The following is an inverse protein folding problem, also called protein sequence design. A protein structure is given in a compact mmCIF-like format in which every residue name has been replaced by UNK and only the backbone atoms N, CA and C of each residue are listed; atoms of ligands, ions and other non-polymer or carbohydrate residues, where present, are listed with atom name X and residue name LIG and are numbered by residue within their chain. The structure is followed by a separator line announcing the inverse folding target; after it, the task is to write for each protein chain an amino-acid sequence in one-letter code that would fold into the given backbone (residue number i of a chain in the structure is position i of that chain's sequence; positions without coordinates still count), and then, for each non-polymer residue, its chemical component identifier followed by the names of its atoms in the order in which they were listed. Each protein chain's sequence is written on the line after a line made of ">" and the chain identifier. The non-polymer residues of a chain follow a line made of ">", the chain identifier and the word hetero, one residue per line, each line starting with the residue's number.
data_IF_746141103518
#
_entry.id   IF_746141103518
#
_cell.length_a   1.000
_cell.length_b   1.000
_cell.length_c   1.000
_cell.angle_alpha   90.00
_cell.angle_beta   90.00
_cell.angle_gamma   90.00
#
_symmetry.space_group_name_H-M   'P 1'
#
loop_
_entity.id
_entity.type
_entity.pdbx_description
1 polymer ?
#
# COMPACT_ATOMS: atom_id res chain seq x y z
N UNK A 1 -14.27 14.37 -25.42
CA UNK A 1 -14.13 13.93 -24.25
C UNK A 1 -13.43 13.09 -23.76
N UNK A 2 -12.07 12.99 -23.09
CA UNK A 2 -11.48 12.17 -22.78
C UNK A 2 -12.17 10.98 -21.12
N UNK A 3 -12.55 9.66 -21.35
CA UNK A 3 -13.40 9.55 -20.32
C UNK A 3 -12.59 9.38 -19.32
N UNK A 4 -13.30 9.48 -17.69
CA UNK A 4 -13.24 9.90 -16.47
C UNK A 4 -13.44 8.95 -15.32
N UNK A 5 -13.22 8.85 -14.59
CA UNK A 5 -13.61 8.36 -13.11
C UNK A 5 -12.53 9.17 -11.60
N UNK A 6 -13.97 9.05 -11.26
CA UNK A 6 -13.67 9.75 -9.48
C UNK A 6 -13.96 8.59 -8.60
N UNK A 7 -12.31 8.74 -7.58
CA UNK A 7 -12.06 7.78 -6.67
C UNK A 7 -11.94 8.72 -5.90
N UNK A 8 -12.69 7.71 -4.75
CA UNK A 8 -12.58 8.27 -3.16
C UNK A 8 -12.02 7.90 -1.88
N UNK A 9 -11.27 8.82 -1.37
CA UNK A 9 -10.25 8.15 -0.06
C UNK A 9 -9.89 9.08 0.93
N UNK A 10 -10.53 8.58 2.34
CA UNK A 10 -10.14 9.96 3.42
C UNK A 10 -10.91 11.19 3.08
N UNK A 11 -12.34 11.16 2.27
CA UNK A 11 -13.34 11.89 2.34
C UNK A 11 -13.27 12.73 1.07
N UNK A 12 -11.49 12.51 0.65
CA UNK A 12 -11.18 13.57 -0.71
C UNK A 12 -11.90 12.46 -1.97
N UNK A 13 -11.87 13.63 -3.42
CA UNK A 13 -12.04 12.70 -4.44
C UNK A 13 -11.12 13.18 -5.26
N UNK A 14 -10.33 12.37 -6.05
CA UNK A 14 -9.51 12.02 -7.19
C UNK A 14 -10.48 11.91 -8.61
N UNK A 15 -10.04 12.39 -9.11
CA UNK A 15 -10.35 12.16 -10.40
C UNK A 15 -9.15 11.82 -11.58
N UNK A 16 -9.91 11.06 -12.12
CA UNK A 16 -8.56 10.07 -13.16
C UNK A 16 -9.42 10.56 -14.20
N UNK A 17 -8.18 10.98 -15.09
CA UNK A 17 -8.84 10.99 -16.66
C UNK A 17 -8.11 10.00 -17.71
N UNK A 18 -8.54 9.19 -18.70
CA UNK A 18 -7.92 8.59 -19.57
C UNK A 18 -8.65 7.49 -20.59
N UNK A 19 -7.92 6.75 -20.98
CA UNK A 19 -8.69 6.02 -22.09
C UNK A 19 -9.52 4.90 -21.30
N UNK A 20 -10.65 4.27 -21.80
CA UNK A 20 -11.40 3.27 -21.53
C UNK A 20 -10.74 2.07 -20.53
N UNK A 21 -9.51 1.66 -21.35
CA UNK A 21 -8.91 0.62 -20.72
C UNK A 21 -7.90 0.71 -19.50
N UNK A 22 -6.99 1.40 -19.18
CA UNK A 22 -6.53 2.30 -18.48
C UNK A 22 -7.06 2.60 -16.80
N UNK A 23 -8.27 3.04 -16.97
CA UNK A 23 -9.73 3.48 -16.18
C UNK A 23 -10.36 2.32 -15.71
N UNK A 24 -10.48 1.05 -16.47
CA UNK A 24 -11.42 -0.45 -16.18
C UNK A 24 -9.72 -0.71 -15.83
N UNK A 25 -8.65 -1.24 -15.87
CA UNK A 25 -7.65 -1.59 -15.19
C UNK A 25 -6.96 -0.97 -13.98
N UNK A 26 -7.51 0.33 -13.22
CA UNK A 26 -7.45 0.72 -12.72
C UNK A 26 -8.30 0.81 -11.90
N UNK A 27 -9.53 1.01 -12.23
CA UNK A 27 -10.65 0.39 -10.80
C UNK A 27 -10.60 -0.82 -10.28
N UNK A 28 -10.26 -1.67 -11.11
CA UNK A 28 -10.21 -3.14 -10.64
C UNK A 28 -9.00 -3.38 -10.05
N UNK A 29 -8.09 -2.82 -10.19
CA UNK A 29 -6.95 -2.57 -9.82
C UNK A 29 -7.12 -1.94 -7.65
N UNK A 30 -7.58 -1.38 -7.84
CA UNK A 30 -8.09 -0.67 -6.14
C UNK A 30 -9.53 -0.86 -5.34
N UNK A 31 -10.26 -1.47 -6.24
CA UNK A 31 -11.38 -1.49 -5.85
C UNK A 31 -11.18 -2.95 -4.83
N UNK A 32 -12.18 -2.74 -3.21
CA UNK A 32 -12.94 -2.21 -3.02
C UNK A 32 -12.22 -1.03 -2.33
N UNK A 33 -10.63 -0.69 -1.96
CA UNK A 33 -10.51 0.44 -1.31
C UNK A 33 -10.42 1.68 -1.34
N UNK A 34 -10.63 1.99 -2.64
CA UNK A 34 -10.95 3.46 -2.97
C UNK A 34 -12.77 3.29 -3.52
N UNK A 35 -13.37 3.93 -3.09
CA UNK A 35 -14.33 4.32 -3.77
C UNK A 35 -14.95 4.90 -5.04
N UNK A 36 -15.25 4.46 -5.62
CA UNK A 36 -16.06 4.79 -6.88
C UNK A 36 -17.15 5.34 -7.43
N UNK A 37 -17.66 6.71 -7.46
CA UNK A 37 -18.58 7.73 -7.39
C UNK A 37 -18.28 8.95 -8.17
N UNK A 38 -18.99 9.28 -8.88
CA UNK A 38 -19.25 10.60 -9.60
C UNK A 38 -19.39 11.86 -8.55
N UNK A 39 -18.49 12.93 -8.97
CA UNK A 39 -18.40 13.96 -8.18
C UNK A 39 -18.16 15.47 -8.82
N UNK A 40 -18.96 16.17 -8.69
CA UNK A 40 -18.65 17.84 -9.83
C UNK A 40 -17.81 18.34 -9.19
N UNK A 41 -16.75 18.19 -8.40
CA UNK A 41 -15.33 19.10 -7.37
C UNK A 41 -14.38 18.53 -6.91
N UNK A 42 -14.01 17.50 -8.10
CA UNK A 42 -12.28 17.06 -7.44
C UNK A 42 -11.73 17.29 -6.88
N UNK A 43 -10.81 17.16 -5.49
CA UNK A 43 -9.78 17.95 -5.40
C UNK A 43 -8.69 17.81 -6.06
N UNK A 44 -8.15 16.41 -6.98
CA UNK A 44 -7.29 16.75 -7.81
C UNK A 44 -7.68 15.94 -8.98
N UNK A 45 -6.67 16.12 -9.86
CA UNK A 45 -7.06 15.39 -11.40
C UNK A 45 -5.80 14.94 -11.52
N UNK A 46 -6.01 13.73 -12.16
CA UNK A 46 -4.83 13.34 -12.70
C UNK A 46 -4.80 12.54 -14.21
N UNK A 47 -4.36 13.15 -14.95
CA UNK A 47 -4.92 12.57 -16.60
C UNK A 47 -3.72 11.86 -17.15
N UNK A 48 -4.05 10.28 -18.03
CA UNK A 48 -2.83 9.71 -18.78
C UNK A 48 -3.12 9.81 -20.01
N UNK A 49 -1.86 10.82 -20.16
CA UNK A 49 -1.56 10.88 -21.55
C UNK A 49 -0.88 9.77 -22.28
N UNK A 50 -1.37 9.02 -23.26
CA UNK A 50 -0.70 8.29 -24.26
C UNK A 50 -0.74 8.94 -25.53
N UNK A 51 0.41 9.43 -25.91
CA UNK A 51 0.92 9.92 -27.12
C UNK A 51 2.64 9.63 -27.43
N UNK A 52 3.04 9.13 -28.26
CA UNK A 52 4.14 8.47 -28.24
C UNK A 52 5.52 9.70 -28.98
N UNK A 53 4.45 10.97 -29.58
CA UNK A 53 4.65 11.79 -30.52
C UNK A 53 5.19 13.05 -29.21
N UNK A 54 4.58 13.43 -28.35
CA UNK A 54 5.10 13.95 -27.32
C UNK A 54 5.74 13.07 -26.21
N UNK A 55 5.75 12.24 -26.15
CA UNK A 55 7.09 11.24 -25.49
C UNK A 55 8.07 11.54 -26.06
N UNK A 56 8.11 11.16 -27.27
CA UNK A 56 9.40 11.54 -28.02
C UNK A 56 10.17 13.15 -27.98
N UNK A 57 9.11 13.65 -27.89
CA UNK A 57 9.10 15.10 -27.95
C UNK A 57 9.66 15.34 -26.39
N UNK A 58 9.53 15.33 -25.54
CA UNK A 58 9.96 15.03 -24.23
C UNK A 58 11.41 14.72 -23.70
N UNK A 59 11.29 13.27 -24.23
CA UNK A 59 12.57 12.57 -24.15
C UNK A 59 13.98 13.09 -25.05
N UNK A 60 13.75 14.37 -25.97
CA UNK A 60 14.53 14.46 -26.91
C UNK A 60 15.05 16.43 -26.33
N UNK A 61 13.99 16.89 -25.19
CA UNK A 61 14.22 18.15 -24.83
C UNK A 61 15.64 17.40 -23.87
N UNK A 62 15.52 16.17 -23.38
CA UNK A 62 15.61 15.95 -22.00
C UNK A 62 16.75 16.85 -21.13
N UNK A 63 17.34 16.16 -20.13
CA UNK A 63 17.56 17.04 -18.87
C UNK A 63 19.40 17.84 -19.38
N UNK A 64 19.76 17.32 -20.55
CA UNK A 64 20.97 17.68 -21.27
C UNK A 64 20.85 19.07 -22.03
N UNK A 65 19.11 19.39 -22.83
CA UNK A 65 19.17 20.39 -23.54
C UNK A 65 19.08 21.56 -23.29
N UNK A 66 18.35 21.64 -21.60
CA UNK A 66 17.74 22.86 -21.14
C UNK A 66 17.87 23.29 -19.94
N UNK A 67 19.06 22.75 -19.25
CA UNK A 67 19.63 23.09 -17.38
C UNK A 67 19.18 22.29 -17.05
N UNK A 68 18.48 20.84 -17.08
CA UNK A 68 17.51 20.17 -16.33
C UNK A 68 18.11 19.52 -15.27
N UNK A 69 17.52 19.84 -13.82
CA UNK A 69 18.33 19.34 -12.62
C UNK A 69 18.30 17.94 -12.55
N UNK A 70 19.48 16.87 -12.28
CA UNK A 70 19.30 15.42 -11.42
C UNK A 70 18.16 15.61 -10.37
N UNK A 71 17.48 14.82 -9.86
CA UNK A 71 16.60 14.68 -8.77
C UNK A 71 16.10 13.54 -8.15
N UNK A 72 16.19 13.33 -7.16
CA UNK A 72 15.62 12.22 -6.53
C UNK A 72 14.05 12.45 -6.36
N UNK A 73 13.04 12.07 -6.58
CA UNK A 73 11.52 12.41 -5.79
C UNK A 73 10.80 11.03 -5.08
N UNK A 74 10.21 11.52 -4.20
CA UNK A 74 10.29 10.44 -3.42
C UNK A 74 8.30 10.39 -3.81
N UNK A 75 8.11 9.28 -4.33
CA UNK A 75 6.48 8.92 -4.81
C UNK A 75 6.49 7.55 -3.91
N UNK A 76 5.36 7.41 -3.61
CA UNK A 76 4.43 6.48 -2.52
C UNK A 76 5.44 5.95 -1.98
N UNK A 77 6.65 6.43 -0.99
CA UNK A 77 7.77 6.15 -0.30
C UNK A 77 8.51 5.53 -0.86
N UNK A 78 8.67 5.61 -2.01
CA UNK A 78 9.96 4.78 -3.37
C UNK A 78 10.31 5.98 -3.53
N UNK A 79 12.15 5.96 -3.47
CA UNK A 79 12.64 6.98 -4.34
C UNK A 79 12.44 6.39 -5.93
N UNK A 80 12.12 7.72 -6.39
CA UNK A 80 11.90 7.71 -8.05
C UNK A 80 13.27 8.30 -8.45
N UNK A 81 14.45 8.06 -9.07
CA UNK A 81 15.48 8.44 -10.08
C UNK A 81 14.89 9.30 -11.44
N UNK A 82 15.23 10.45 -11.25
CA UNK A 82 14.66 10.83 -12.48
C UNK A 82 15.56 12.74 -12.87
N UNK A 83 14.83 13.55 -13.52
CA UNK A 83 15.42 14.41 -13.83
C UNK A 83 14.41 15.25 -14.32
N UNK A 84 14.22 16.74 -13.57
CA UNK A 84 13.42 17.84 -13.52
C UNK A 84 13.71 19.02 -14.64
N UNK A 85 12.94 19.46 -14.97
CA UNK A 85 13.34 20.55 -15.68
C UNK A 85 11.81 21.58 -16.18
N UNK A 86 12.07 23.24 -16.59
CA UNK A 86 11.12 23.73 -16.74
C UNK A 86 10.19 23.55 -18.51
N UNK A 87 9.20 23.65 -18.09
CA UNK A 87 8.18 23.41 -19.51
C UNK A 87 7.63 24.33 -20.02
N UNK A 88 7.13 24.70 -20.97
CA UNK A 88 5.98 25.44 -21.80
C UNK A 88 4.56 25.92 -21.15
N UNK A 89 4.25 26.98 -20.59
CA UNK A 89 3.15 27.26 -19.63
C UNK A 89 3.31 26.94 -18.06
N UNK A 90 4.20 27.59 -18.06
CA UNK A 90 4.53 27.22 -15.85
C UNK A 90 4.75 25.78 -16.01
N UNK A 91 4.88 25.12 -16.62
CA UNK A 91 4.64 23.46 -15.69
C UNK A 91 5.84 23.43 -16.05
N UNK A 92 6.21 22.05 -14.62
CA UNK A 92 7.55 21.40 -14.88
C UNK A 92 7.31 19.81 -15.30
N UNK A 93 8.16 19.35 -16.05
CA UNK A 93 8.84 18.12 -16.55
C UNK A 93 9.69 17.02 -15.55
N UNK A 94 9.38 15.58 -14.71
CA UNK A 94 9.65 15.24 -13.87
C UNK A 94 9.92 13.53 -15.21
N UNK A 95 10.79 13.41 -15.49
CA UNK A 95 10.72 11.60 -15.76
C UNK A 95 11.61 10.88 -15.16
N UNK A 96 10.73 9.99 -14.98
CA UNK A 96 10.35 8.92 -14.53
C UNK A 96 11.44 7.75 -15.27
N UNK A 97 13.39 7.61 -14.71
CA UNK A 97 14.13 6.47 -15.67
C UNK A 97 13.77 5.00 -15.55
N UNK A 98 13.30 4.69 -14.66
CA UNK A 98 12.82 3.43 -14.39
C UNK A 98 11.49 2.87 -15.34
N UNK A 99 10.61 3.89 -15.52
CA UNK A 99 9.25 3.56 -15.74
C UNK A 99 9.35 3.91 -17.62
N UNK A 100 10.19 5.14 -17.59
CA UNK A 100 10.66 5.58 -19.18
C UNK A 100 8.91 6.59 -19.45
N UNK A 101 8.56 6.84 -17.93
CA UNK A 101 7.31 7.87 -18.30
C UNK A 101 7.48 9.57 -17.64
N UNK A 102 7.01 10.42 -18.01
CA UNK A 102 6.87 11.73 -17.84
C UNK A 102 5.66 12.28 -16.69
N UNK A 103 6.07 12.86 -15.98
CA UNK A 103 5.01 13.47 -14.76
C UNK A 103 5.40 15.06 -15.29
N UNK A 104 3.99 15.41 -15.90
CA UNK A 104 3.96 17.24 -16.17
C UNK A 104 2.90 17.59 -14.94
N UNK A 105 3.60 18.35 -14.18
CA UNK A 105 3.13 19.46 -12.70
C UNK A 105 3.17 20.67 -13.60
N UNK A 106 2.16 21.27 -12.77
CA UNK A 106 2.09 23.11 -12.28
C UNK A 106 2.21 23.22 -10.87
N UNK A 107 3.00 24.10 -10.75
CA UNK A 107 3.60 24.36 -9.62
C UNK A 107 2.12 25.10 -9.03
N UNK A 108 1.98 26.09 -9.99
CA UNK A 108 0.74 27.13 -9.35
C UNK A 108 -0.63 25.96 -9.24
N UNK A 109 -0.86 25.18 -9.43
CA UNK A 109 -1.92 24.64 -9.47
C UNK A 109 -1.59 22.92 -9.48
N UNK A 110 -1.16 22.54 -8.19
CA UNK A 110 -1.00 21.14 -7.33
C UNK A 110 -1.60 20.38 -7.42
N UNK A 111 -3.23 20.57 -7.71
CA UNK A 111 -4.13 19.70 -7.92
C UNK A 111 -4.17 18.85 -9.18
N UNK A 112 -2.95 19.63 -10.05
CA UNK A 112 -3.08 18.84 -11.65
C UNK A 112 -1.80 18.21 -11.61
N UNK A 113 -1.84 17.31 -12.59
CA UNK A 113 -0.89 16.21 -12.68
C UNK A 113 -0.96 15.73 -14.28
N UNK A 114 -0.38 15.70 -15.15
CA UNK A 114 -0.62 14.28 -16.29
C UNK A 114 0.93 13.25 -16.11
N UNK A 115 0.42 12.02 -16.22
CA UNK A 115 1.29 11.28 -16.54
C UNK A 115 1.66 11.03 -18.16
N UNK A 116 2.63 10.89 -18.72
CA UNK A 116 2.69 10.98 -20.38
C UNK A 116 3.49 9.96 -20.93
N UNK A 117 2.85 9.30 -21.13
CA UNK A 117 3.41 8.05 -21.76
C UNK A 117 3.49 7.39 -23.33
N UNK A 118 4.44 6.99 -23.99
CA UNK A 118 4.70 6.32 -25.31
C UNK A 118 3.28 5.32 -25.85
N UNK A 119 3.02 4.72 -24.70
CA UNK A 119 2.50 3.61 -24.89
C UNK A 119 1.63 3.19 -23.45
N UNK A 120 -0.14 2.11 -23.65
CA UNK A 120 -0.68 2.49 -23.02
C UNK A 120 0.12 0.79 -22.65
N UNK A 121 0.86 0.70 -22.09
CA UNK A 121 1.63 -0.43 -21.33
C UNK A 121 1.43 -0.60 -20.19
N UNK A 122 2.32 -1.75 -18.88
CA UNK A 122 2.06 -1.50 -17.49
C UNK A 122 2.76 -0.95 -16.95
N UNK A 123 3.80 -0.26 -17.64
CA UNK A 123 4.59 1.02 -17.06
C UNK A 123 3.36 2.81 -16.84
N UNK A 124 2.82 2.71 -17.90
CA UNK A 124 2.11 3.59 -17.78
C UNK A 124 0.76 3.26 -16.94
N UNK A 125 -0.06 2.40 -16.92
CA UNK A 125 -1.03 1.85 -15.57
C UNK A 125 -0.77 2.28 -14.48
N UNK A 126 0.92 1.66 -14.19
CA UNK A 126 1.40 1.48 -12.74
C UNK A 126 1.76 2.82 -12.42
N UNK A 127 2.65 4.12 -13.45
CA UNK A 127 2.95 5.30 -13.07
C UNK A 127 1.24 5.67 -12.73
N UNK A 128 0.56 5.92 -13.15
CA UNK A 128 -1.43 6.36 -12.81
C UNK A 128 -1.25 5.40 -11.60
N UNK A 129 -1.52 4.81 -11.27
CA UNK A 129 -1.80 4.18 -10.02
C UNK A 129 -0.46 4.60 -8.74
N UNK A 130 0.43 4.66 -9.35
CA UNK A 130 1.35 5.68 -8.27
C UNK A 130 0.61 6.86 -7.74
N UNK A 131 0.51 7.37 -9.04
CA UNK A 131 -0.05 8.94 -8.71
C UNK A 131 -1.23 8.87 -8.09
N UNK A 132 -2.23 8.06 -8.52
CA UNK A 132 -3.72 7.80 -7.24
C UNK A 132 -3.26 7.91 -5.76
N UNK A 133 -2.47 7.26 -5.93
CA UNK A 133 -2.11 6.40 -3.98
C UNK A 133 -1.57 7.33 -3.78
N UNK A 134 -0.37 8.32 -4.21
CA UNK A 134 0.43 9.17 -3.55
C UNK A 134 -0.83 10.59 -2.96
N UNK A 135 -1.83 10.71 -3.92
CA UNK A 135 -2.81 11.46 -3.86
C UNK A 135 -3.41 11.31 -2.25
N UNK A 136 -3.84 10.18 -2.31
CA UNK A 136 -4.53 9.18 -1.58
C UNK A 136 -3.99 9.30 0.10
N UNK A 137 -2.73 8.83 -0.04
CA UNK A 137 -1.65 9.05 1.39
C UNK A 137 -1.66 10.38 1.91
N UNK A 138 -1.41 10.98 0.82
CA UNK A 138 -1.64 12.54 1.09
C UNK A 138 -2.99 13.11 1.73
N UNK A 139 -4.27 13.10 1.25
CA UNK A 139 -4.99 13.41 1.73
C UNK A 139 -5.37 12.48 3.49
N UNK A 140 -4.89 11.26 3.15
CA UNK A 140 -5.36 10.62 4.59
C UNK A 140 -4.30 11.27 5.78
N UNK A 141 -2.46 11.65 5.21
CA UNK A 141 -2.22 12.25 6.12
C UNK A 141 -2.13 13.87 6.65
N UNK A 142 -2.59 14.53 5.92
CA UNK A 142 -3.67 15.74 5.61
C UNK A 142 -5.05 15.81 6.76
N UNK A 143 -5.64 14.89 6.68
CA UNK A 143 -7.00 14.15 7.72
C UNK A 143 -6.23 14.28 9.14
N UNK A 144 -5.31 13.91 9.35
CA UNK A 144 -4.55 13.43 10.19
C UNK A 144 -4.62 12.05 10.99
N UNK A 145 -4.37 11.08 9.50
CA UNK A 145 -4.36 9.42 9.94
C UNK A 145 -3.02 9.17 10.10
N UNK A 146 -2.81 8.12 10.09
CA UNK A 146 -1.51 7.91 10.68
C UNK A 146 -1.06 6.59 9.71
N UNK A 147 -0.23 6.28 8.33
CA UNK A 147 0.09 5.56 7.15
C UNK A 147 2.00 4.35 8.18
N UNK A 148 1.27 3.26 7.73
CA UNK A 148 1.71 2.06 8.58
C UNK A 148 2.36 1.67 7.10
N UNK A 149 3.69 1.02 6.75
CA UNK A 149 4.27 -0.06 6.24
C UNK A 149 3.45 -1.19 6.78
N UNK A 150 2.31 -1.56 6.62
CA UNK A 150 1.49 -3.03 7.28
C UNK A 150 0.80 -3.62 6.56
N UNK A 151 -0.23 -4.83 6.59
CA UNK A 151 -0.27 -5.48 5.91
C UNK A 151 -1.81 -5.30 6.88
N UNK A 152 -2.71 -5.84 6.45
CA UNK A 152 -4.36 -6.10 7.53
C UNK A 152 -5.15 -6.87 6.28
N UNK A 153 -5.94 -7.93 8.03
CA UNK A 153 -6.51 -8.83 7.28
C UNK A 153 -7.75 -8.53 8.29
N UNK A 154 -8.85 -8.84 7.53
CA UNK A 154 -10.43 -8.69 8.34
C UNK A 154 -10.54 -10.12 8.60
N UNK A 155 -10.69 -10.08 10.03
CA UNK A 155 -11.51 -11.58 10.80
C UNK A 155 -12.81 -11.49 11.36
N UNK A 156 -13.59 -12.30 11.14
CA UNK A 156 -15.14 -11.90 11.94
C UNK A 156 -15.43 -10.63 12.39
N UNK A 157 -14.81 -10.02 10.96
CA UNK A 157 -15.70 -8.16 11.16
C UNK A 157 -14.52 -7.49 11.65
N UNK A 158 -13.19 -7.84 11.92
CA UNK A 158 -12.56 -6.97 12.70
C UNK A 158 -10.75 -7.19 12.22
N UNK A 159 -9.97 -6.24 11.69
CA UNK A 159 -8.70 -6.24 11.75
C UNK A 159 -7.65 -6.06 12.54
N UNK A 160 -6.87 -7.49 12.72
CA UNK A 160 -5.69 -7.84 12.33
C UNK A 160 -4.66 -6.99 11.78
N UNK A 161 -3.83 -5.92 12.69
CA UNK A 161 -2.90 -4.93 11.36
C UNK A 161 -1.68 -6.27 11.54
N UNK A 162 -0.68 -6.04 10.58
CA UNK A 162 0.41 -7.23 10.73
C UNK A 162 2.03 -5.92 10.18
N UNK A 163 2.40 -5.57 10.88
CA UNK A 163 3.48 -4.48 11.21
C UNK A 163 4.90 -4.93 11.09
N UNK A 164 5.87 -4.46 10.69
CA UNK A 164 6.75 -4.42 10.90
C UNK A 164 7.63 -4.33 10.07
N UNK A 165 9.02 -4.55 9.73
CA UNK A 165 10.69 -4.26 9.05
C UNK A 165 10.12 -5.31 7.92
N UNK A 166 11.08 -4.91 6.05
CA UNK A 166 10.53 -5.70 5.49
C UNK A 166 11.49 -6.71 5.74
N UNK A 167 10.87 -8.48 5.10
CA UNK A 167 11.36 -9.38 5.46
C UNK A 167 10.79 -9.85 7.30
N UNK A 168 10.46 -9.35 8.14
CA UNK A 168 9.79 -10.12 9.09
C UNK A 168 8.79 -10.74 8.97
N UNK A 169 7.95 -10.99 7.94
CA UNK A 169 7.14 -12.19 7.64
C UNK A 169 5.49 -11.66 7.36
N UNK A 170 5.44 -10.48 7.31
CA UNK A 170 4.17 -9.49 7.19
C UNK A 170 2.91 -10.42 6.07
N UNK A 171 3.85 -10.71 4.80
CA UNK A 171 2.93 -11.22 3.68
C UNK A 171 2.80 -12.49 3.83
N UNK A 172 3.50 -13.50 4.34
CA UNK A 172 3.41 -15.00 4.94
C UNK A 172 2.16 -15.05 5.89
N UNK A 173 2.41 -13.84 6.92
CA UNK A 173 1.39 -13.92 8.10
C UNK A 173 -0.22 -13.82 7.17
N UNK A 174 0.13 -12.25 6.16
CA UNK A 174 -1.11 -11.73 5.65
C UNK A 174 -1.77 -13.49 4.56
N UNK A 175 -0.74 -13.64 3.73
CA UNK A 175 -1.44 -14.69 3.21
C UNK A 175 -1.77 -16.37 3.95
N UNK A 176 -1.03 -16.70 5.10
CA UNK A 176 -1.95 -17.68 5.73
C UNK A 176 -3.41 -17.34 6.75
N UNK A 177 -3.40 -16.21 6.98
CA UNK A 177 -4.56 -15.66 7.40
C UNK A 177 -5.82 -15.73 6.45
N UNK A 178 -5.29 -15.39 5.04
CA UNK A 178 -6.15 -15.56 3.99
C UNK A 178 -6.77 -16.79 3.75
N UNK A 179 -5.84 -17.29 3.62
CA UNK A 179 -5.84 -19.24 3.28
C UNK A 179 -6.96 -19.94 4.22
N UNK A 180 -6.01 -19.57 5.81
CA UNK A 180 -6.20 -20.69 6.87
C UNK A 180 -7.37 -20.63 8.24
N UNK A 181 -7.83 -19.21 7.55
CA UNK A 181 -8.94 -18.41 8.87
C UNK A 181 -9.89 -17.64 8.27
N UNK A 182 -9.93 -17.78 6.80
CA UNK A 182 -11.09 -16.92 6.10
C UNK A 182 -11.38 -15.68 6.38
N UNK A 183 -9.87 -15.05 6.28
CA UNK A 183 -10.14 -14.03 7.15
C UNK A 183 -10.29 -13.31 4.99
N UNK A 184 -10.76 -11.40 5.27
CA UNK A 184 -10.91 -11.14 4.22
C UNK A 184 -9.37 -10.18 3.95
N UNK A 185 -9.83 -9.64 2.68
CA UNK A 185 -8.25 -9.07 2.03
C UNK A 185 -8.17 -7.82 2.44
N UNK A 186 -7.66 -6.88 3.26
CA UNK A 186 -7.61 -5.39 3.32
C UNK A 186 -6.22 -4.48 2.83
N UNK A 187 -4.91 -4.90 3.05
CA UNK A 187 -3.65 -4.22 2.94
C UNK A 187 -3.03 -5.34 2.87
N UNK A 188 -1.66 -4.82 2.08
CA UNK A 188 -0.46 -5.76 2.30
C UNK A 188 0.40 -5.39 2.61
N UNK A 189 0.74 -3.65 2.56
CA UNK A 189 2.19 -3.06 2.03
C UNK A 189 2.07 -1.58 2.64
N UNK A 190 0.64 -1.18 2.33
CA UNK A 190 0.26 0.09 2.49
C UNK A 190 -0.92 0.41 3.35
N UNK A 191 -1.25 1.39 5.23
CA UNK A 191 -2.33 1.41 5.42
C UNK A 191 -2.71 2.05 6.18
N UNK A 192 -3.73 3.03 5.80
CA UNK A 192 -4.08 4.29 6.64
C UNK A 192 -4.77 4.12 8.25
N UNK A 193 -4.20 4.28 9.07
CA UNK A 193 -5.09 3.99 10.79
C UNK A 193 -6.09 5.34 10.32
N UNK A 194 -6.94 5.29 10.58
CA UNK A 194 -7.35 6.76 11.47
C UNK A 194 -8.05 6.20 12.88
N UNK A 195 -8.36 7.46 13.69
CA UNK A 195 -9.11 7.22 15.14
C UNK A 195 -10.10 8.40 15.64
N UNK A 196 -11.46 7.89 16.04
CA UNK A 196 -12.21 8.34 16.26
C UNK A 196 -12.70 7.96 17.78
N UNK A 197 -13.72 8.51 18.73
CA UNK A 197 -13.94 8.49 19.58
C UNK A 197 -14.41 6.71 19.63
N UNK A 198 -15.12 6.38 18.46
CA UNK A 198 -15.71 4.85 18.41
C UNK A 198 -14.43 3.89 18.46
N UNK A 199 -13.24 4.42 18.13
CA UNK A 199 -12.18 3.50 17.54
C UNK A 199 -11.06 3.97 16.87
N UNK A 200 -10.78 2.71 16.35
CA UNK A 200 -9.60 3.02 15.65
C UNK A 200 -9.66 2.09 14.45
N UNK A 201 -9.31 2.78 13.59
CA UNK A 201 -10.40 2.16 11.76
C UNK A 201 -8.63 1.80 10.77
N UNK A 202 -8.40 0.44 10.84
CA UNK A 202 -7.49 0.42 9.61
C UNK A 202 -8.16 0.68 7.75
N UNK A 203 -7.74 1.36 6.96
CA UNK A 203 -7.96 1.54 5.83
C UNK A 203 -6.67 0.71 4.94
N UNK A 204 -7.19 0.38 3.95
CA UNK A 204 -6.19 -0.17 3.13
C UNK A 204 -5.84 0.68 2.08
N UNK A 205 -4.39 0.61 1.44
CA UNK A 205 -4.52 1.37 0.37
C UNK A 205 -3.65 0.53 -1.21
N UNK A 206 -4.12 0.14 -1.97
CA UNK A 206 -3.97 -0.90 -2.64
C UNK A 206 -2.89 -0.78 -3.03
N UNK A 207 -1.83 -1.86 -3.35
CA UNK A 207 -0.49 -1.87 -3.85
C UNK A 207 -0.23 -3.36 -4.22
N UNK A 208 1.06 -3.45 -5.18
CA UNK A 208 1.21 -4.96 -5.45
C UNK A 208 1.81 -5.47 -4.55
N UNK A 209 0.59 -6.91 -4.75
CA UNK A 209 1.15 -7.90 -3.47
C UNK A 209 2.10 -8.77 -4.27
N UNK A 210 3.33 -8.75 -3.76
CA UNK A 210 4.93 -8.97 -4.02
C UNK A 210 4.93 -11.04 -2.86
N UNK A 211 4.61 -11.89 -3.65
CA UNK A 211 4.54 -12.97 -3.35
C UNK A 211 6.32 -13.90 -3.54
N UNK A 212 6.79 -14.27 -2.75
CA UNK A 212 7.90 -14.91 -2.82
C UNK A 212 8.07 -16.29 -2.75
N UNK A 213 9.06 -17.44 -3.28
CA UNK A 213 8.82 -18.76 -3.42
C UNK A 213 9.54 -18.86 -1.99
N UNK A 214 10.14 -18.18 -1.05
CA UNK A 214 10.16 -18.63 0.82
C UNK A 214 8.88 -18.53 1.09
N UNK A 215 7.64 -17.74 0.66
CA UNK A 215 6.38 -17.69 1.61
C UNK A 215 5.29 -18.60 1.13
N UNK A 216 5.66 -19.29 -0.49
CA UNK A 216 4.97 -20.45 -0.52
C UNK A 216 5.28 -21.60 0.61
N UNK A 217 6.35 -21.81 0.43
CA UNK A 217 7.29 -23.03 1.40
C UNK A 217 5.73 -23.17 2.61
N UNK A 218 5.02 -22.23 3.29
CA UNK A 218 4.65 -22.24 4.34
C UNK A 218 3.04 -22.83 3.75
N UNK A 219 2.65 -22.48 2.50
CA UNK A 219 1.42 -22.50 2.30
C UNK A 219 1.30 -23.83 0.87
N UNK A 220 1.32 -24.90 1.12
CA UNK A 220 2.08 -25.63 0.04
C UNK A 220 0.98 -26.16 -1.16
N UNK A 221 -0.18 -26.05 -0.73
CA UNK A 221 -1.21 -25.54 -2.29
C UNK A 221 -0.67 -23.96 -3.06
N UNK A 222 -0.31 -23.26 -2.05
CA UNK A 222 -0.36 -21.95 -3.30
C UNK A 222 0.32 -21.96 -4.16
N UNK A 223 1.80 -22.47 -4.01
CA UNK A 223 2.47 -22.54 -5.64
C UNK A 223 1.63 -23.31 -6.73
N UNK A 224 1.26 -24.45 -6.42
CA UNK A 224 0.25 -25.56 -7.27
C UNK A 224 -0.60 -24.17 -7.91
N UNK A 225 -1.58 -23.46 -7.31
CA UNK A 225 -2.43 -22.23 -7.52
C UNK A 225 -1.95 -20.82 -8.26
N UNK A 226 -0.59 -20.68 -7.98
CA UNK A 226 0.10 -19.62 -8.32
C UNK A 226 0.31 -20.06 -9.71
N UNK A 227 0.73 -21.21 -9.91
CA UNK A 227 1.67 -22.28 -11.46
C UNK A 227 0.67 -21.74 -12.10
N UNK A 228 -1.11 -22.17 -11.92
CA UNK A 228 -2.17 -21.99 -12.73
C UNK A 228 -2.41 -20.77 -13.36
N UNK A 229 -2.37 -20.20 -12.91
CA UNK A 229 -2.56 -18.37 -12.74
C UNK A 229 -2.17 -17.69 -13.73
N UNK A 230 -2.76 -16.96 -14.38
CA UNK A 230 -2.67 -16.08 -15.63
C UNK A 230 -2.42 -14.93 -14.88
N UNK A 231 -1.68 -14.01 -15.07
CA UNK A 231 -0.98 -12.67 -14.51
C UNK A 231 -1.45 -11.65 -15.57
N UNK A 232 -1.75 -10.44 -15.03
CA UNK A 232 -2.00 -9.35 -16.01
C UNK A 232 -1.03 -8.03 -16.20
N UNK A 233 -0.33 -8.72 -15.70
CA UNK A 233 1.33 -7.69 -15.24
C UNK A 233 2.43 -8.31 -14.47
N UNK A 234 3.53 -8.30 -15.00
CA UNK A 234 5.11 -8.45 -14.58
C UNK A 234 5.40 -7.31 -13.71
N UNK A 235 6.27 -7.54 -12.80
CA UNK A 235 6.76 -6.08 -12.18
C UNK A 235 8.46 -6.53 -12.52
N UNK A 236 8.84 -5.13 -13.30
CA UNK A 236 9.99 -5.35 -13.38
C UNK A 236 11.61 -5.68 -12.70
N UNK A 237 11.16 -5.74 -11.46
CA UNK A 237 11.90 -6.82 -10.65
C UNK A 237 11.89 -8.13 -11.05
N UNK A 238 11.12 -8.73 -11.26
CA UNK A 238 11.01 -9.95 -11.85
C UNK A 238 12.17 -10.12 -13.11
N UNK A 239 11.93 -9.06 -14.46
CA UNK A 239 12.23 -9.08 -15.10
C UNK A 239 14.06 -8.86 -15.06
N UNK A 240 14.60 -8.05 -13.70
CA UNK A 240 15.75 -7.82 -13.35
C UNK A 240 16.47 -9.21 -13.19
N UNK A 241 16.01 -9.83 -12.20
CA UNK A 241 16.50 -10.98 -11.61
C UNK A 241 16.50 -11.92 -12.95
N UNK A 242 15.32 -12.11 -13.59
CA UNK A 242 15.44 -12.70 -14.66
C UNK A 242 16.69 -12.63 -16.30
N UNK A 243 16.99 -11.48 -16.08
CA UNK A 243 17.80 -10.73 -17.09
C UNK A 243 19.25 -10.80 -16.76
N UNK A 244 19.61 -11.64 -15.23
CA UNK A 244 20.81 -12.16 -15.20
C UNK A 244 21.25 -13.58 -15.49
N UNK A 245 21.64 -14.02 -16.61
CA UNK A 245 22.17 -15.45 -16.90
C UNK A 245 21.22 -16.86 -16.63
N UNK A 246 20.73 -17.14 -17.68
CA UNK A 246 20.05 -18.39 -17.74
C UNK A 246 18.55 -17.98 -17.64
N UNK A 247 17.90 -17.15 -17.77
CA UNK A 247 16.53 -16.83 -17.60
C UNK A 247 15.42 -18.38 -18.17
N UNK A 248 15.82 -19.01 -18.80
CA UNK A 248 15.16 -20.29 -19.38
C UNK A 248 14.75 -21.17 -18.56
N UNK A 249 16.03 -21.22 -17.81
CA UNK A 249 15.53 -22.22 -17.11
C UNK A 249 15.36 -22.04 -15.30
N UNK A 250 15.51 -20.97 -14.98
CA UNK A 250 15.29 -20.79 -13.27
C UNK A 250 13.98 -20.32 -12.87
N UNK A 251 13.35 -21.49 -11.82
CA UNK A 251 11.50 -21.43 -11.21
C UNK A 251 11.89 -19.74 -10.92
N UNK A 252 10.70 -19.10 -12.02
CA UNK A 252 10.16 -17.43 -10.65
C UNK A 252 10.35 -17.93 -9.73
N UNK A 253 11.27 -16.63 -8.63
CA UNK A 253 11.24 -16.73 -7.26
C UNK A 253 10.42 -15.99 -6.44
N UNK A 254 9.44 -15.23 -7.64
CA UNK A 254 8.92 -14.19 -7.29
C UNK A 254 7.23 -13.98 -7.97
N UNK A 255 6.23 -14.13 -7.68
CA UNK A 255 4.78 -13.55 -8.19
C UNK A 255 4.09 -12.26 -7.88
N UNK A 256 4.18 -11.46 -8.64
CA UNK A 256 3.05 -10.07 -8.68
C UNK A 256 1.98 -10.12 -9.39
N UNK A 257 1.01 -9.82 -8.14
CA UNK A 257 -0.38 -9.76 -8.26
C UNK A 257 -0.98 -8.74 -7.89
N UNK A 258 -2.00 -7.95 -8.18
CA UNK A 258 -2.94 -6.98 -8.10
C UNK A 258 -3.57 -7.46 -6.49
N UNK A 259 -4.53 -6.87 -5.68
CA UNK A 259 -4.73 -7.42 -4.59
C UNK A 259 -6.41 -8.42 -5.12
N UNK A 260 -7.24 -8.04 -6.01
CA UNK A 260 -8.00 -8.51 -7.17
C UNK A 260 -7.71 -10.16 -6.88
N UNK A 261 -6.32 -9.99 -7.61
CA UNK A 261 -5.78 -11.49 -8.10
C UNK A 261 -5.64 -12.62 -7.00
N UNK A 262 -5.02 -11.51 -6.07
CA UNK A 262 -4.65 -12.27 -4.59
C UNK A 262 -5.97 -12.91 -4.23
N UNK A 263 -7.01 -12.13 -3.99
CA UNK A 263 -8.30 -12.24 -3.37
C UNK A 263 -8.88 -13.80 -4.17
N UNK A 264 -8.93 -13.12 -5.59
CA UNK A 264 -9.79 -14.51 -6.82
C UNK A 264 -9.27 -16.04 -6.46
N UNK A 265 -7.30 -15.73 -6.22
CA UNK A 265 -6.68 -16.92 -5.89
C UNK A 265 -7.20 -17.83 -4.75
N UNK A 266 -7.27 -17.15 -3.80
CA UNK A 266 -7.30 -17.30 -2.33
C UNK A 266 -8.97 -17.54 -2.31
N UNK A 267 -10.00 -17.31 -3.18
CA UNK A 267 -11.09 -17.22 -2.71
C UNK A 267 -11.71 -16.60 -1.83
N UNK A 268 -11.34 -15.67 -0.98
CA UNK A 268 -11.34 -14.47 -0.40
C UNK A 268 -11.77 -13.23 -0.68
N UNK A 269 -12.86 -12.43 0.34
CA UNK A 269 -13.23 -11.40 0.43
C UNK A 269 -12.28 -10.16 0.55
N UNK A 270 -12.49 -9.16 -0.15
CA UNK A 270 -11.22 -7.65 -0.26
C UNK A 270 -12.42 -6.73 0.33
N UNK A 271 -12.31 -5.74 1.75
CA UNK A 271 -12.39 -4.76 2.32
C UNK A 271 -11.58 -3.81 2.09
N UNK A 272 -12.79 -2.60 1.89
CA UNK A 272 -12.05 -1.11 2.09
C UNK A 272 -10.91 -0.83 3.29
N UNK A 273 -12.12 -1.26 4.59
CA UNK A 273 -11.55 -1.17 5.72
C UNK A 273 -11.97 -1.84 6.86
N UNK A 274 -11.46 -2.12 8.26
CA UNK A 274 -12.37 -2.78 9.23
C UNK A 274 -11.78 -2.39 10.22
N UNK A 275 -12.77 -2.73 11.68
CA UNK A 275 -12.46 -1.83 12.86
C UNK A 275 -10.88 -3.02 13.49
N UNK A 276 -9.95 -1.90 13.88
CA UNK A 276 -8.51 -2.75 14.28
C UNK A 276 -8.71 -3.47 15.75
N UNK A 277 -8.35 -4.63 15.65
CA UNK A 277 -8.22 -5.61 17.35
C UNK A 277 -7.41 -5.22 17.99
N UNK A 278 -6.26 -5.44 17.32
CA UNK A 278 -4.50 -5.52 17.68
C UNK A 278 -4.03 -5.70 16.49
N UNK A 279 -2.78 -5.05 16.96
CA UNK A 279 -1.50 -5.25 15.95
C UNK A 279 -0.70 -6.34 16.58
N UNK A 280 -0.23 -7.20 15.03
CA UNK A 280 0.96 -7.82 15.52
C UNK A 280 2.06 -7.80 14.72
N UNK A 281 3.44 -8.27 15.31
CA UNK A 281 4.87 -7.58 15.01
C UNK A 281 5.38 -9.46 14.66
N UNK A 282 5.26 -9.34 13.53
CA UNK A 282 6.07 -10.59 13.05
C UNK A 282 7.38 -11.04 13.08
N UNK A 283 7.54 -11.90 13.35
CA UNK A 283 9.23 -12.48 13.32
C UNK A 283 9.51 -14.09 12.69
N UNK A 284 10.52 -13.85 11.87
CA UNK A 284 10.04 -15.24 11.14
C UNK A 284 11.78 -16.12 11.94
N UNK A 285 11.43 -17.36 12.82
CA UNK A 285 12.56 -17.35 13.69
C UNK A 285 12.39 -19.08 13.50
N UNK A 286 13.89 -19.73 14.05
CA UNK A 286 13.92 -20.69 14.45
C UNK A 286 12.97 -21.66 15.80
N UNK A 287 12.31 -21.35 16.12
CA UNK A 287 11.29 -21.46 17.09
C UNK A 287 10.66 -22.87 16.31
N UNK A 288 10.62 -23.58 17.24
CA UNK A 288 9.79 -25.40 17.46
C UNK A 288 8.49 -24.74 17.25
N UNK A 289 7.53 -25.75 16.68
CA UNK A 289 6.35 -24.89 16.69
C UNK A 289 5.20 -23.85 15.52
N UNK A 290 3.81 -24.05 15.72
CA UNK A 290 2.69 -22.77 14.97
C UNK A 290 3.65 -21.42 15.47
N UNK A 291 2.17 -20.94 15.52
CA UNK A 291 2.08 -19.20 15.37
C UNK A 291 1.97 -19.02 17.09
N UNK A 292 3.21 -18.18 17.23
CA UNK A 292 2.86 -17.92 18.90
C UNK A 292 2.78 -16.26 19.17
N UNK A 293 1.93 -15.99 20.18
CA UNK A 293 1.85 -14.11 19.93
C UNK A 293 2.23 -14.03 21.90
N UNK A 294 2.72 -13.18 21.88
CA UNK A 294 3.13 -12.34 23.38
C UNK A 294 2.87 -11.11 23.23
N UNK A 295 2.07 -10.79 24.19
CA UNK A 295 1.39 -9.01 24.28
C UNK A 295 3.29 -8.21 24.80
N UNK A 296 3.32 -7.54 24.13
CA UNK A 296 4.30 -6.37 24.29
C UNK A 296 3.87 -5.71 25.63
N UNK A 297 4.57 -4.92 25.97
CA UNK A 297 4.45 -4.15 27.27
C UNK A 297 4.13 -2.85 26.46
N UNK A 298 3.36 -1.50 27.40
CA UNK A 298 2.95 -0.95 26.76
C UNK A 298 4.51 0.65 25.86
N UNK A 299 5.52 0.24 26.38
CA UNK A 299 6.89 1.13 26.25
C UNK A 299 7.77 0.52 24.77
N UNK A 300 7.23 -1.42 24.80
CA UNK A 300 7.98 -2.09 23.72
C UNK A 300 6.65 -1.92 22.47
N UNK A 301 5.62 -1.49 23.01
CA UNK A 301 4.69 -1.76 21.59
C UNK A 301 4.96 -0.25 21.02
N UNK A 302 4.96 0.94 21.45
CA UNK A 302 5.40 2.39 21.18
C UNK A 302 6.54 2.12 20.05
N UNK A 303 7.47 1.58 20.99
CA UNK A 303 8.68 1.76 20.16
C UNK A 303 8.52 0.47 18.35
N UNK A 304 8.04 -0.54 18.60
CA UNK A 304 7.49 -1.38 17.47
C UNK A 304 6.25 -0.54 16.90
N UNK A 305 5.31 0.72 17.16
CA UNK A 305 4.71 1.07 16.31
C UNK A 305 5.37 2.35 15.36
N UNK A 306 6.28 2.65 16.12
CA UNK A 306 7.71 4.10 15.46
C UNK A 306 8.16 3.32 14.30
N UNK A 307 8.60 1.79 14.73
CA UNK A 307 9.24 1.23 13.29
C UNK A 307 8.65 1.31 12.15
N UNK A 308 7.46 1.16 12.12
CA UNK A 308 6.47 0.76 11.07
C UNK A 308 5.74 2.02 10.46
N UNK A 309 6.10 3.37 10.90
CA UNK A 309 5.77 4.52 10.21
C UNK A 309 6.14 5.02 8.94
N UNK A 310 5.43 4.95 8.11
CA UNK A 310 5.48 5.80 6.47
C UNK A 310 6.03 7.13 6.97
N UNK A 311 6.86 7.46 6.06
CA UNK A 311 7.14 9.07 6.49
C UNK A 311 6.36 9.34 5.03
N UNK A 312 5.41 9.73 4.96
CA UNK A 312 4.78 10.10 3.56
C UNK A 312 5.27 10.90 2.81
N UNK A 313 5.68 11.99 3.47
CA UNK A 313 5.87 13.71 2.88
C UNK A 313 7.38 14.06 3.10
N UNK A 314 8.28 13.79 2.07
CA UNK A 314 9.84 14.53 2.46
C UNK A 314 9.00 15.83 1.71
N UNK A 315 9.43 17.67 2.70
CA UNK A 315 8.88 18.29 2.06
C UNK A 315 10.13 18.45 0.61
N UNK A 316 8.76 18.82 -0.54
CA UNK A 316 9.70 19.10 -1.64
C UNK A 316 8.82 16.89 -2.54
N UNK A 317 8.38 16.37 -1.83
CA UNK A 317 7.48 15.84 -2.75
C UNK A 317 7.12 15.50 -3.93
N UNK A 318 7.05 15.13 -4.85
CA UNK A 318 6.43 15.80 -6.54
C UNK A 318 5.57 16.50 -6.35
N UNK A 319 4.44 16.54 -5.05
CA UNK A 319 2.97 16.46 -5.51
C UNK A 319 3.18 17.52 -4.44
N UNK A 320 3.26 18.87 -4.40
CA UNK A 320 3.45 20.06 -3.58
C UNK A 320 1.97 19.91 -2.89
N UNK A 321 2.18 20.18 -1.43
CA UNK A 321 1.20 20.33 -0.44
C UNK A 321 1.86 21.90 0.25
N UNK A 322 0.76 22.34 0.59
CA UNK A 322 1.44 23.59 2.16
C UNK A 322 1.99 22.61 2.89
N UNK A 323 3.53 23.23 3.51
CA UNK A 323 4.02 22.19 4.56
C UNK A 323 2.75 22.86 5.81
N UNK A 324 1.97 23.92 5.92
CA UNK A 324 1.25 23.60 7.16
C UNK A 324 0.02 22.81 7.03
N UNK A 325 -0.23 21.94 5.90
CA UNK A 325 -0.87 21.47 6.26
C UNK A 325 -0.66 19.77 6.37
N UNK A 326 0.45 19.94 6.45
CA UNK A 326 0.93 18.42 7.12
C UNK A 326 1.15 18.31 8.52
N UNK A 327 0.75 17.72 8.93
CA UNK A 327 0.81 17.88 10.73
C UNK A 327 2.69 17.41 11.15
N UNK A 328 2.85 18.15 12.47
CA UNK A 328 4.21 18.35 12.86
C UNK A 328 4.58 16.84 13.16
N UNK A 329 5.80 16.64 13.02
CA UNK A 329 6.30 15.19 13.65
C UNK A 329 5.68 15.02 15.85
N UNK A 330 5.81 16.33 16.02
CA UNK A 330 5.25 16.16 17.32
C UNK A 330 3.54 15.62 17.33
N UNK A 331 3.42 15.86 16.61
CA UNK A 331 1.43 15.42 16.11
C UNK A 331 0.97 14.15 16.29
N UNK A 332 2.27 13.90 14.87
CA UNK A 332 2.54 12.29 14.79
C UNK A 332 3.06 11.34 15.82
N UNK A 333 3.83 11.92 16.49
CA UNK A 333 4.50 11.12 17.67
C UNK A 333 3.49 10.80 18.77
N UNK A 334 2.79 12.13 19.03
CA UNK A 334 1.74 11.92 20.08
C UNK A 334 0.65 10.73 19.82
N UNK A 335 0.01 10.69 18.28
CA UNK A 335 -0.83 10.06 17.50
C UNK A 335 -0.45 8.99 18.30
N UNK A 336 1.19 8.17 17.39
CA UNK A 336 1.45 6.94 17.59
C UNK A 336 1.12 6.42 19.32
N UNK A 337 1.37 7.46 20.12
CA UNK A 337 2.16 7.07 21.80
C UNK A 337 0.12 6.81 22.25
N UNK A 338 -1.09 7.51 21.73
CA UNK A 338 -2.11 7.35 21.59
C UNK A 338 -2.22 5.40 21.31
N UNK A 339 -2.31 5.90 19.60
CA UNK A 339 -2.67 4.54 19.48
C UNK A 339 -2.03 3.09 19.89
N UNK A 340 -0.54 2.98 20.44
CA UNK A 340 -0.10 2.37 21.03
C UNK A 340 -0.28 1.92 22.18
N UNK A 341 -1.15 3.12 23.12
CA UNK A 341 -1.51 2.42 24.26
C UNK A 341 -3.27 2.10 24.23
N UNK A 342 -3.74 2.47 23.08
CA UNK A 342 -5.17 1.94 22.86
C UNK A 342 -5.47 0.65 22.61
N UNK A 343 -4.61 0.44 21.06
CA UNK A 343 -4.40 -0.88 20.56
C UNK A 343 -3.82 -2.28 21.09
N UNK A 344 -4.31 -3.38 21.32
CA UNK A 344 -3.29 -4.38 21.82
C UNK A 344 -2.25 -4.93 20.93
N UNK A 345 -1.10 -4.90 21.40
CA UNK A 345 0.32 -4.80 20.36
C UNK A 345 1.11 -6.27 20.40
N UNK A 346 1.12 -7.20 20.27
CA UNK A 346 1.71 -8.15 20.10
C UNK A 346 3.25 -8.25 19.21
N UNK A 347 4.18 -9.22 20.17
CA UNK A 347 5.13 -9.90 19.02
C UNK A 347 4.15 -11.06 18.39
N UNK A 348 4.96 -11.62 17.32
CA UNK A 348 4.12 -12.55 16.43
C UNK A 348 5.37 -13.90 16.34
N UNK A 349 5.46 -15.02 16.82
CA UNK A 349 6.65 -15.60 16.05
C UNK A 349 6.01 -16.99 15.23
N UNK A 350 6.51 -16.99 13.78
CA UNK A 350 6.15 -17.88 13.06
C UNK A 350 7.09 -19.17 13.25
N UNK A 351 6.76 -20.11 13.73
CA UNK A 351 7.54 -20.98 13.56
C UNK A 351 7.31 -21.95 12.25
N UNK A 352 8.23 -23.06 12.11
CA UNK A 352 7.85 -24.34 10.75
C UNK A 352 6.24 -24.61 10.59
N UNK A 353 5.90 -24.81 11.49
CA UNK A 353 4.69 -25.32 11.73
C UNK A 353 3.13 -24.52 11.73
N UNK A 354 3.83 -23.44 11.34
CA UNK A 354 2.63 -21.95 11.26
C UNK A 354 1.43 -22.49 10.67
N UNK A 355 1.87 -23.29 9.31
CA UNK A 355 0.63 -23.58 7.93
C UNK A 355 -0.14 -24.49 8.74
N UNK A 356 -0.04 -25.24 9.76
CA UNK A 356 -0.99 -26.01 10.33
C UNK A 356 -1.86 -25.37 11.23
N UNK A 357 -1.51 -24.36 11.82
CA UNK A 357 -2.37 -23.91 12.84
C UNK A 357 -3.26 -22.60 12.13
N UNK A 358 -4.44 -22.98 12.14
CA UNK A 358 -5.68 -22.70 11.39
C UNK A 358 -6.20 -22.32 12.02
N UNK A 359 -6.63 -21.57 12.97
CA UNK A 359 -7.38 -20.15 13.80
C UNK A 359 -6.20 -19.63 15.21
N UNK A 360 -5.15 -20.15 14.69
CA UNK A 360 -4.08 -18.78 15.89
C UNK A 360 -4.64 -17.22 15.75
N UNK A 361 -5.03 -16.68 15.24
CA UNK A 361 -4.97 -15.07 14.84
C UNK A 361 -6.98 -14.92 14.64
N UNK A 362 -7.57 -15.86 14.83
CA UNK A 362 -8.90 -15.81 15.25
C UNK A 362 -9.18 -15.87 16.73
N UNK A 363 -8.16 -17.08 17.41
CA UNK A 363 -8.72 -17.29 18.29
C UNK A 363 -7.91 -16.05 19.09
N UNK A 364 -6.86 -15.04 18.77
CA UNK A 364 -5.95 -14.00 19.08
C UNK A 364 -7.20 -12.94 19.39
N UNK A 365 -7.92 -12.46 17.88
CA UNK A 365 -9.08 -11.84 18.41
C UNK A 365 -10.23 -12.12 19.01
N UNK A 366 -10.63 -13.53 18.87
CA UNK A 366 -11.82 -14.00 19.82
C UNK A 366 -11.70 -13.56 21.50
N UNK A 367 -10.54 -14.10 22.19
CA UNK A 367 -9.94 -14.69 23.59
C UNK A 367 -10.12 -12.51 24.17
N UNK A 368 -9.79 -11.52 23.11
CA UNK A 368 -10.36 -10.18 24.01
C UNK A 368 -11.35 -9.90 23.87
N UNK A 369 -12.62 -10.09 23.55
CA UNK A 369 -13.96 -10.08 24.14
C UNK A 369 -14.59 -10.50 24.90
N UNK A 370 -14.19 -11.39 25.42
CA UNK A 370 -14.31 -11.94 26.71
C UNK A 370 -13.79 -11.37 28.14
N UNK A 371 -12.37 -10.80 27.84
CA UNK A 371 -11.70 -10.00 29.12
C UNK A 371 -12.02 -8.77 29.08
N UNK A 372 -12.90 -7.94 28.30
CA UNK A 372 -13.56 -6.91 28.66
C UNK A 372 -14.90 -6.76 29.08
N UNK A 373 -15.63 -8.27 28.85
CA UNK A 373 -16.83 -7.40 29.63
C UNK A 373 -16.46 -8.36 31.31
N UNK A 374 -15.42 -8.99 31.83
CA UNK A 374 -15.23 -9.53 33.33
C UNK A 374 -14.78 -8.06 34.18
N UNK A 375 -14.59 -6.93 33.93
CA UNK A 375 -13.86 -5.74 34.58
C UNK A 375 -14.83 -4.90 35.19
N UNK A 376 -16.17 -5.56 35.48
CA UNK A 376 -16.44 -4.65 36.68
C UNK A 376 -16.75 -4.73 37.94
N UNK A 377 -15.39 -3.62 38.82
CA UNK A 377 -15.15 -3.52 39.90
C UNK A 377 -16.76 -4.09 40.76
N UNK A 378 -16.35 -5.69 41.61
CA UNK A 378 -17.59 -5.13 42.65
C UNK A 378 -17.68 -4.48 43.84
N UNK A 379 -17.88 -3.14 44.03
CA UNK A 379 -18.12 -2.77 45.18
C UNK A 379 -18.36 -3.61 46.04
N UNK A 380 -17.13 -3.62 47.04
CA UNK A 380 -17.46 -3.88 48.25
C UNK A 380 -18.35 -2.88 49.01
N UNK A 381 -19.31 -3.11 49.83
CA UNK A 381 -20.18 -2.88 51.02
C UNK A 381 -19.43 -2.71 52.44
#
# INVERSE_FOLDING_TARGET
>A
MMPRRDFHFAGHAIRVEAAEAPLAWLHEFVAPQFASRDTEAPDRTVSLIVDAREHARLAARGPHAQGGTRACFTLDTGIVRGHIWDAPGASEVVLDEEREVFYRRWPDDPARVQVIAAGDGVDARLALLRVLREYAMLHATCAGWLMLHAAAVSIDGHALVIAGPKQAGKTTLLLHALHNESGAYVANDRLAISADPSGVTAHGIPTIVIIRKTSTAWLPDLEARLAGARYHYRHRLAERDAGREDAASTPATTWSLSPGQVCHLLDVESRASARVKAVVFPSVGVARGGIRFDQLSPERALDAWRRTLLRTIPSGGMFAISPDAVPADEDIAGLVARLAARVPSFSCQLGPDAYRDGAAMRTLISNRTATRAGAHPRRSD
#
